data_IF_674843077048
#
_entry.id   IF_674843077048
#
_cell.length_a   1.000
_cell.length_b   1.000
_cell.length_c   1.000
_cell.angle_alpha   90.00
_cell.angle_beta   90.00
_cell.angle_gamma   90.00
#
_symmetry.space_group_name_H-M   'P 1'
#
loop_
_entity.id
_entity.type
_entity.pdbx_description
1 polymer ?
#
# COMPACT_ATOMS: atom_id res chain seq x y z
N UNK A 1 -6.48 -12.95 7.20
CA UNK A 1 -7.28 -14.13 6.43
C UNK A 1 -7.84 -14.73 7.34
N UNK A 2 -9.31 -14.99 7.19
CA UNK A 2 -10.21 -15.50 7.93
C UNK A 2 -9.31 -17.55 7.71
N UNK A 3 -9.06 -18.42 8.15
CA UNK A 3 -8.42 -19.62 7.74
C UNK A 3 -9.68 -20.44 7.62
N UNK A 4 -10.62 -20.49 7.61
CA UNK A 4 -11.65 -20.87 8.24
C UNK A 4 -12.89 -21.02 6.68
N UNK A 5 -12.98 -18.90 6.39
CA UNK A 5 -13.89 -19.04 5.57
C UNK A 5 -13.13 -18.35 3.91
N UNK A 6 -11.54 -18.16 4.44
CA UNK A 6 -10.78 -17.18 3.32
C UNK A 6 -10.97 -16.14 2.98
N UNK A 7 -12.47 -15.48 3.92
CA UNK A 7 -11.99 -14.17 3.64
C UNK A 7 -11.47 -13.09 4.29
N UNK A 8 -10.88 -12.21 3.58
CA UNK A 8 -9.77 -11.20 4.10
C UNK A 8 -10.61 -9.86 5.14
N UNK A 9 -10.50 -10.17 6.68
CA UNK A 9 -11.20 -9.49 7.88
C UNK A 9 -11.04 -7.82 7.28
N UNK A 10 -9.62 -7.28 6.90
CA UNK A 10 -9.08 -6.37 7.12
C UNK A 10 -7.94 -6.48 5.76
N UNK A 11 -7.47 -5.56 5.15
CA UNK A 11 -7.12 -5.32 3.85
C UNK A 11 -6.55 -3.72 4.10
N UNK A 12 -5.35 -3.21 3.63
CA UNK A 12 -4.77 -2.06 3.04
C UNK A 12 -4.24 -1.87 2.26
N UNK A 13 -4.36 -1.22 1.33
CA UNK A 13 -4.29 -0.91 -0.29
C UNK A 13 -3.17 0.83 0.48
N UNK A 14 -2.35 1.02 -0.51
CA UNK A 14 -1.78 1.90 -0.51
C UNK A 14 -0.94 2.33 -1.84
N UNK A 15 -0.40 3.65 -1.86
CA UNK A 15 -0.18 4.13 -3.58
C UNK A 15 1.39 3.26 -3.59
N UNK A 16 1.39 2.58 -5.17
CA UNK A 16 2.38 2.50 -5.63
C UNK A 16 3.86 3.20 -5.31
N UNK A 17 3.77 4.51 -5.22
CA UNK A 17 5.05 5.94 -4.75
C UNK A 17 4.92 5.26 -3.31
N UNK A 18 4.35 4.91 -2.31
CA UNK A 18 4.31 4.85 -1.16
C UNK A 18 5.72 4.23 -0.53
N UNK A 19 6.54 5.09 0.62
CA UNK A 19 7.51 4.87 1.56
C UNK A 19 8.74 5.35 0.49
N UNK A 20 9.66 5.06 1.11
CA UNK A 20 11.16 5.44 0.87
C UNK A 20 12.00 4.57 0.53
N UNK A 21 12.91 3.99 -0.45
CA UNK A 21 13.63 2.75 -1.03
C UNK A 21 14.61 3.00 0.06
N UNK A 22 14.92 1.91 1.02
CA UNK A 22 15.84 1.96 2.33
C UNK A 22 17.49 2.13 1.41
N UNK A 23 18.25 2.09 1.80
CA UNK A 23 19.95 2.45 1.29
C UNK A 23 20.15 1.23 0.94
N UNK A 24 20.60 0.47 -0.46
CA UNK A 24 21.01 -0.98 -0.96
C UNK A 24 22.63 -0.45 -0.71
N UNK A 25 22.63 -1.39 0.33
CA UNK A 25 24.28 -1.52 0.55
C UNK A 25 24.94 -2.87 0.01
N UNK A 26 24.31 -3.10 -0.86
CA UNK A 26 25.01 -4.05 -1.80
C UNK A 26 26.01 -3.00 -2.88
N UNK A 27 26.27 -3.80 -3.62
CA UNK A 27 27.62 -3.81 -4.84
C UNK A 27 26.63 -2.75 -5.46
N UNK A 28 27.13 -1.47 -6.43
CA UNK A 28 25.97 -1.23 -7.19
C UNK A 28 26.53 -1.76 -8.47
N UNK A 29 24.57 -2.16 -9.16
CA UNK A 29 24.78 -3.30 -9.78
C UNK A 29 24.72 -2.42 -11.06
N UNK A 30 24.92 -2.53 -12.44
CA UNK A 30 25.18 -1.54 -13.95
C UNK A 30 23.86 -1.30 -14.30
N UNK A 31 22.79 -1.63 -13.81
CA UNK A 31 21.29 -0.79 -14.54
C UNK A 31 20.18 -1.41 -13.05
N UNK A 32 20.32 -0.35 -12.37
CA UNK A 32 19.61 -0.05 -11.01
C UNK A 32 18.19 -0.13 -11.72
N UNK A 33 17.09 -0.40 -10.81
CA UNK A 33 15.73 -0.38 -10.93
C UNK A 33 15.85 0.93 -10.57
N UNK A 34 14.99 2.13 -11.21
CA UNK A 34 14.55 3.13 -11.16
C UNK A 34 13.77 3.33 -10.04
N UNK A 35 13.92 4.51 -8.81
CA UNK A 35 13.37 4.92 -7.92
C UNK A 35 12.12 5.60 -8.52
N UNK A 36 10.83 4.89 -7.92
CA UNK A 36 9.66 5.55 -8.01
C UNK A 36 8.42 5.40 -6.75
N UNK A 37 9.12 5.48 -5.68
CA UNK A 37 8.18 5.67 -4.46
C UNK A 37 9.17 6.85 -3.68
N UNK A 38 8.47 7.86 -3.52
CA UNK A 38 8.43 9.19 -3.48
C UNK A 38 7.62 9.47 -2.09
N UNK A 39 7.40 8.68 -1.20
CA UNK A 39 7.28 9.01 0.69
C UNK A 39 5.60 9.17 0.37
N UNK A 40 4.82 8.66 -0.55
CA UNK A 40 3.36 9.04 -0.71
C UNK A 40 2.92 8.46 0.40
N UNK A 41 1.65 8.86 1.04
CA UNK A 41 1.21 8.06 2.05
C UNK A 41 -0.12 7.97 2.11
N UNK A 42 -0.77 8.39 0.97
CA UNK A 42 -2.23 7.73 0.08
C UNK A 42 -2.37 6.45 0.04
N UNK A 43 -3.21 5.97 0.94
CA UNK A 43 -3.86 4.54 1.32
C UNK A 43 -5.25 4.64 1.53
N UNK A 44 -5.59 3.43 1.43
CA UNK A 44 -7.41 2.84 1.96
C UNK A 44 -7.04 1.61 2.55
N UNK A 45 -7.78 1.75 3.87
CA UNK A 45 -7.95 0.15 4.93
C UNK A 45 -9.30 -0.63 4.60
N UNK A 46 -10.01 -1.36 4.11
CA UNK A 46 -11.03 -2.21 3.87
C UNK A 46 -11.20 -2.93 5.11
N UNK A 47 -12.55 -3.26 5.96
CA UNK A 47 -12.93 -4.28 6.90
C UNK A 47 -13.94 -4.75 6.57
N UNK A 48 -14.21 -6.50 6.38
CA UNK A 48 -15.06 -6.89 6.56
C UNK A 48 -15.89 -6.79 7.49
N UNK A 49 -17.71 -5.86 7.64
CA UNK A 49 -18.21 -6.24 8.46
C UNK A 49 -19.23 -7.46 9.13
N UNK A 50 -19.70 -7.37 9.67
CA UNK A 50 -20.51 -8.63 10.31
C UNK A 50 -21.83 -8.35 9.58
N UNK A 51 -22.32 -7.51 8.46
CA UNK A 51 -22.89 -7.70 7.98
C UNK A 51 -22.37 -8.57 6.30
N UNK A 52 -21.14 -8.75 6.14
CA UNK A 52 -20.83 -9.65 5.21
C UNK A 52 -20.07 -8.17 3.87
N UNK A 53 -20.52 -7.09 4.76
CA UNK A 53 -19.95 -5.98 3.73
C UNK A 53 -18.51 -5.80 4.17
N UNK A 54 -17.53 -4.99 3.05
CA UNK A 54 -16.76 -4.45 3.47
C UNK A 54 -16.55 -2.79 3.40
N UNK A 55 -16.29 -2.41 4.46
CA UNK A 55 -16.29 -0.87 4.32
C UNK A 55 -14.80 -0.53 4.68
N UNK A 56 -14.88 1.15 4.34
CA UNK A 56 -13.73 1.61 4.63
C UNK A 56 -13.45 2.36 5.60
N UNK A 57 -12.29 2.06 6.63
CA UNK A 57 -12.42 2.58 7.63
C UNK A 57 -10.87 3.02 8.07
N UNK A 58 -10.11 3.54 7.11
CA UNK A 58 -8.83 4.56 7.03
C UNK A 58 -8.77 4.80 5.43
N UNK A 59 -8.60 5.97 5.38
CA UNK A 59 -8.78 6.75 4.26
C UNK A 59 -7.54 7.73 3.85
N UNK A 60 -6.54 7.98 3.28
CA UNK A 60 -5.87 8.99 3.04
C UNK A 60 -6.19 9.59 1.59
N UNK A 61 -6.51 10.48 0.76
CA UNK A 61 -6.24 10.94 -0.80
C UNK A 61 -5.24 11.36 -1.08
N UNK A 62 -4.47 12.39 0.15
CA UNK A 62 -3.62 12.91 -0.41
C UNK A 62 -2.25 12.35 -0.98
N UNK A 63 -2.65 12.44 -2.41
CA UNK A 63 -0.93 11.86 -3.22
C UNK A 63 -0.01 13.23 -3.00
N UNK A 64 1.29 12.68 -2.61
CA UNK A 64 2.51 13.89 -3.09
C UNK A 64 3.18 14.06 -4.37
N UNK A 65 2.22 13.55 -5.37
CA UNK A 65 2.93 13.27 -6.71
C UNK A 65 1.19 13.60 -7.80
N UNK A 66 1.73 13.85 -8.92
CA UNK A 66 0.90 13.95 -10.24
C UNK A 66 0.29 12.38 -10.24
N UNK A 67 -0.89 12.44 -10.19
CA UNK A 67 -1.74 11.09 -10.52
C UNK A 67 -1.53 10.70 -11.93
N UNK A 68 -1.45 9.37 -11.70
CA UNK A 68 -0.51 8.66 -13.21
C UNK A 68 -1.16 7.26 -13.54
#
# INVERSE_FOLDING_TARGET
MCKHTGAISNRRFVCFKEGFRKEDKKRPVKKPRKEVRTGCSARITIALQTSGKYHVIDFEPAHNHVLV
#
